data_IF_830235268237
#
_entry.id   IF_830235268237
#
_cell.length_a   1.000
_cell.length_b   1.000
_cell.length_c   1.000
_cell.angle_alpha   90.00
_cell.angle_beta   90.00
_cell.angle_gamma   90.00
#
_symmetry.space_group_name_H-M   'P 1'
#
loop_
_entity.id
_entity.type
_entity.pdbx_description
1 polymer ?
#
# COMPACT_ATOMS: atom_id res chain seq x y z
N UNK A 1 26.87 34.64 2.81
CA UNK A 1 26.11 34.33 3.94
C UNK A 1 24.31 34.99 4.10
N UNK A 2 24.18 35.80 4.20
CA UNK A 2 23.21 36.89 4.46
C UNK A 2 21.82 36.64 3.63
N UNK A 3 22.32 36.48 2.27
CA UNK A 3 21.34 36.06 1.80
C UNK A 3 20.57 34.55 1.92
N UNK A 4 21.27 33.46 2.31
CA UNK A 4 20.75 32.24 2.36
C UNK A 4 20.63 32.52 4.10
N UNK A 5 20.84 33.20 4.76
CA UNK A 5 20.18 33.29 6.30
C UNK A 5 18.82 33.69 5.90
N UNK A 6 18.51 34.92 5.46
CA UNK A 6 17.33 35.53 5.13
C UNK A 6 16.26 35.35 4.38
N UNK A 7 16.90 34.57 3.47
CA UNK A 7 16.02 34.01 2.19
C UNK A 7 15.52 32.63 1.37
N UNK A 8 16.26 32.18 2.24
CA UNK A 8 15.67 30.40 2.36
C UNK A 8 14.36 30.42 2.72
N UNK A 9 13.85 28.99 1.80
CA UNK A 9 12.31 28.97 2.44
C UNK A 9 12.34 28.13 3.87
N UNK A 10 11.08 28.20 4.98
CA UNK A 10 11.33 28.39 6.15
C UNK A 10 11.58 26.52 6.10
N UNK A 11 11.06 25.48 5.38
CA UNK A 11 11.07 24.33 5.45
C UNK A 11 12.44 23.54 4.89
N UNK A 12 13.08 24.23 4.45
CA UNK A 12 14.93 23.81 4.37
C UNK A 12 15.21 23.49 5.96
N UNK A 13 15.00 22.82 6.52
CA UNK A 13 15.73 22.48 7.49
C UNK A 13 17.28 21.88 7.58
N UNK A 14 17.51 21.32 6.37
CA UNK A 14 19.14 20.60 5.96
C UNK A 14 19.33 21.54 5.02
N UNK A 15 18.86 21.66 4.17
CA UNK A 15 20.03 22.98 3.32
C UNK A 15 19.52 24.36 3.57
N UNK A 16 20.63 24.75 4.49
CA UNK A 16 20.75 26.03 5.42
C UNK A 16 21.84 26.83 5.31
N UNK A 17 21.99 27.99 5.71
CA UNK A 17 23.22 28.57 5.59
C UNK A 17 24.11 27.77 6.93
N UNK A 18 23.85 27.04 7.92
CA UNK A 18 24.48 26.58 8.79
C UNK A 18 25.53 25.02 8.02
N UNK A 19 24.55 24.21 7.02
CA UNK A 19 24.74 23.35 6.78
C UNK A 19 26.06 24.13 5.32
N UNK A 20 26.13 24.69 4.40
CA UNK A 20 26.76 25.58 3.73
C UNK A 20 28.00 25.91 4.64
N UNK A 21 28.33 26.95 5.63
CA UNK A 21 28.97 27.02 6.53
C UNK A 21 29.94 25.55 7.00
N UNK A 22 29.42 24.40 7.15
CA UNK A 22 29.81 22.99 7.79
C UNK A 22 31.06 22.46 6.26
N UNK A 23 29.67 22.76 5.04
CA UNK A 23 30.19 22.46 3.99
C UNK A 23 32.24 22.81 3.76
N UNK A 24 31.76 24.50 3.99
CA UNK A 24 33.18 25.35 3.98
C UNK A 24 34.03 24.23 4.60
N UNK A 25 33.74 24.73 5.95
CA UNK A 25 35.01 24.31 6.77
C UNK A 25 35.57 22.66 6.24
N UNK A 26 34.80 21.61 6.23
CA UNK A 26 34.60 20.16 5.77
C UNK A 26 36.19 20.16 4.29
N UNK A 27 35.56 20.99 3.57
CA UNK A 27 35.79 21.23 2.44
C UNK A 27 37.74 21.73 2.37
N UNK A 28 37.63 22.89 3.36
CA UNK A 28 39.11 23.30 3.58
C UNK A 28 39.61 22.18 4.58
N UNK A 29 38.92 21.71 5.64
CA UNK A 29 40.01 20.22 6.49
C UNK A 29 40.47 19.01 5.41
N UNK A 30 39.45 19.17 4.72
CA UNK A 30 40.04 17.98 3.55
C UNK A 30 41.14 18.40 2.41
N UNK A 31 40.95 19.32 1.87
CA UNK A 31 42.03 19.82 0.99
C UNK A 31 42.99 19.87 1.74
N UNK A 32 43.19 20.65 3.30
CA UNK A 32 44.88 20.83 3.37
C UNK A 32 45.19 19.01 3.53
N UNK A 33 44.46 18.02 3.81
CA UNK A 33 45.36 16.90 3.99
C UNK A 33 45.27 16.34 3.12
N UNK A 34 44.75 17.02 1.90
CA UNK A 34 44.60 15.79 0.15
C UNK A 34 45.78 16.93 -0.38
N UNK A 35 46.48 17.97 0.27
CA UNK A 35 47.82 18.64 -0.51
C UNK A 35 47.26 19.30 -1.42
N UNK A 36 45.82 20.15 -1.32
CA UNK A 36 45.38 21.08 -2.43
C UNK A 36 46.74 22.50 -2.34
N UNK A 37 46.79 22.89 -3.45
CA UNK A 37 47.32 24.35 -3.46
C UNK A 37 46.36 25.81 -2.55
N UNK A 38 46.91 26.96 -2.51
CA UNK A 38 46.17 27.85 -1.58
C UNK A 38 45.22 28.65 -2.64
N UNK A 39 45.62 28.64 -4.03
CA UNK A 39 44.90 29.47 -5.25
C UNK A 39 43.54 28.67 -5.52
N UNK A 40 43.57 26.76 -5.65
CA UNK A 40 42.80 25.72 -5.53
C UNK A 40 41.60 25.91 -4.40
N UNK A 41 42.29 26.12 -3.13
CA UNK A 41 41.31 25.66 -2.34
C UNK A 41 40.05 27.32 -2.11
N UNK A 42 40.77 28.17 -2.70
CA UNK A 42 40.08 29.47 -3.39
C UNK A 42 38.80 29.33 -3.96
N UNK A 43 39.17 28.58 -4.89
CA UNK A 43 38.16 27.97 -5.87
C UNK A 43 37.39 27.19 -5.42
N UNK A 44 37.58 26.30 -4.53
CA UNK A 44 36.82 25.16 -3.81
C UNK A 44 35.74 26.15 -2.67
N UNK A 45 36.69 26.88 -1.61
CA UNK A 45 36.01 27.39 -0.86
C UNK A 45 34.75 27.64 -1.42
N UNK A 46 34.86 29.11 -2.22
CA UNK A 46 34.20 29.48 -3.36
C UNK A 46 32.89 28.72 -3.71
N UNK A 47 32.85 27.47 -4.63
CA UNK A 47 32.51 26.49 -5.09
C UNK A 47 31.28 26.30 -3.76
N UNK A 48 31.91 25.60 -2.26
CA UNK A 48 31.14 25.20 -1.13
C UNK A 48 30.29 26.44 -0.67
N UNK A 49 30.57 27.36 -0.98
CA UNK A 49 29.62 28.81 -0.50
C UNK A 49 28.72 28.75 -1.77
N UNK A 50 28.90 28.94 -2.63
CA UNK A 50 27.43 28.48 -3.96
C UNK A 50 26.96 27.26 -4.10
N UNK A 51 27.26 26.01 -3.73
CA UNK A 51 26.81 24.67 -4.37
C UNK A 51 25.53 24.56 -3.72
N UNK A 52 24.57 25.41 -2.66
CA UNK A 52 23.57 25.15 -2.07
C UNK A 52 22.51 26.47 -2.29
N UNK A 53 23.20 27.62 -3.14
CA UNK A 53 22.53 28.70 -3.13
C UNK A 53 21.60 29.10 -4.34
N UNK A 54 21.08 28.03 -5.19
CA UNK A 54 20.06 27.87 -5.92
C UNK A 54 19.53 27.35 -5.29
N UNK A 55 19.20 26.88 -4.18
CA UNK A 55 17.85 26.64 -3.40
C UNK A 55 17.06 27.98 -3.06
N UNK A 56 17.66 29.35 -3.01
CA UNK A 56 16.58 30.41 -3.27
C UNK A 56 16.01 30.61 -4.57
N UNK A 57 16.06 29.79 -5.63
CA UNK A 57 15.07 29.83 -6.73
C UNK A 57 14.46 28.74 -7.22
N UNK A 58 15.31 27.77 -6.75
CA UNK A 58 14.32 26.00 -7.03
C UNK A 58 15.01 25.29 -6.61
N UNK A 59 14.41 24.18 -5.69
CA UNK A 59 14.34 23.29 -5.72
C UNK A 59 14.99 21.82 -5.90
N UNK A 60 14.21 21.71 -7.17
CA UNK A 60 14.94 20.63 -8.31
C UNK A 60 16.33 21.50 -9.13
N UNK A 61 17.61 20.71 -9.41
CA UNK A 61 18.05 21.28 -10.53
C UNK A 61 18.87 22.74 -9.45
N UNK A 62 19.53 22.42 -8.23
CA UNK A 62 19.37 23.89 -7.64
C UNK A 62 20.94 24.00 -8.04
N UNK A 63 21.67 22.57 -7.79
CA UNK A 63 23.56 23.26 -8.46
C UNK A 63 23.38 23.90 -10.02
N UNK A 64 22.31 23.65 -10.97
CA UNK A 64 22.67 24.01 -12.02
C UNK A 64 22.05 25.97 -11.39
N UNK A 65 21.13 26.12 -11.18
CA UNK A 65 20.72 27.46 -10.64
C UNK A 65 21.97 28.46 -9.75
N UNK A 66 22.64 27.28 -8.51
CA UNK A 66 23.36 28.22 -8.05
C UNK A 66 24.82 28.34 -9.44
N UNK A 67 25.67 27.32 -10.33
CA UNK A 67 25.77 27.97 -10.90
C UNK A 67 25.72 29.29 -11.66
N UNK A 68 24.11 29.37 -12.29
CA UNK A 68 23.32 30.99 -12.89
C UNK A 68 23.79 32.00 -11.70
N UNK A 69 24.10 31.84 -10.30
CA UNK A 69 23.92 32.94 -9.31
C UNK A 69 25.71 33.20 -9.61
N UNK A 70 26.67 32.17 -9.41
CA UNK A 70 27.79 32.64 -9.71
C UNK A 70 28.35 33.10 -10.79
N UNK A 71 27.49 32.70 -11.60
CA UNK A 71 28.51 33.27 -13.31
C UNK A 71 27.82 34.86 -12.58
N UNK A 72 27.00 35.39 -12.34
CA UNK A 72 26.52 36.60 -12.39
C UNK A 72 27.24 37.24 -10.94
N UNK A 73 27.69 36.35 -10.25
CA UNK A 73 28.01 37.70 -8.80
C UNK A 73 29.77 37.55 -8.74
N UNK A 74 30.45 36.52 -9.61
CA UNK A 74 31.86 36.41 -9.31
C UNK A 74 32.94 37.35 -10.21
N UNK A 75 32.21 38.02 -11.11
CA UNK A 75 33.02 38.28 -11.97
C UNK A 75 33.24 40.09 -11.30
N UNK A 76 31.94 40.05 -10.34
CA UNK A 76 32.30 41.71 -9.80
C UNK A 76 32.78 41.45 -8.72
N UNK A 77 33.56 40.40 -8.28
CA UNK A 77 34.35 40.12 -7.33
C UNK A 77 35.90 39.90 -7.61
N UNK A 78 36.17 40.00 -8.75
CA UNK A 78 37.72 39.92 -9.58
C UNK A 78 38.25 38.27 -10.00
N UNK A 79 36.99 37.45 -9.85
CA UNK A 79 37.00 36.27 -10.74
C UNK A 79 37.27 36.35 -12.51
N UNK A 80 37.83 35.44 -12.67
CA UNK A 80 38.18 35.21 -14.25
C UNK A 80 37.30 34.13 -14.51
N UNK A 81 37.11 34.46 -16.33
CA UNK A 81 35.82 33.29 -16.47
C UNK A 81 36.32 32.12 -16.79
N UNK A 82 37.53 31.64 -16.09
CA UNK A 82 38.20 30.52 -16.14
C UNK A 82 38.01 29.48 -14.81
N UNK A 83 37.86 30.37 -13.97
CA UNK A 83 38.20 30.58 -12.45
C UNK A 83 36.54 29.84 -12.68
N UNK A 84 35.95 30.87 -12.55
CA UNK A 84 33.97 30.81 -12.57
C UNK A 84 33.47 29.39 -13.06
N UNK A 85 34.37 28.52 -14.39
CA UNK A 85 33.75 27.66 -14.99
C UNK A 85 34.32 26.36 -14.17
N UNK A 86 35.70 26.55 -13.58
CA UNK A 86 36.13 25.26 -12.54
C UNK A 86 35.03 25.76 -11.49
N UNK A 87 34.35 26.79 -10.89
CA UNK A 87 34.05 26.63 -9.74
C UNK A 87 32.42 26.19 -9.89
N UNK A 88 31.94 26.32 -11.26
CA UNK A 88 30.61 25.80 -11.49
C UNK A 88 30.93 23.89 -11.76
N UNK A 89 31.94 23.64 -12.53
CA UNK A 89 32.40 22.17 -12.57
C UNK A 89 32.30 21.52 -10.97
N UNK A 90 33.14 22.47 -10.35
CA UNK A 90 32.96 21.78 -8.54
C UNK A 90 31.41 21.99 -8.09
N UNK A 91 30.68 22.51 -8.07
CA UNK A 91 29.86 22.75 -8.10
C UNK A 91 28.60 21.75 -8.02
N UNK A 92 29.00 21.33 -10.04
CA UNK A 92 27.59 20.39 -10.40
C UNK A 92 28.14 18.84 -10.13
N UNK A 93 29.47 18.66 -9.28
CA UNK A 93 29.89 17.45 -8.83
C UNK A 93 28.74 17.08 -7.78
N UNK A 94 28.40 17.90 -7.04
CA UNK A 94 27.50 17.79 -5.82
C UNK A 94 26.07 17.18 -6.05
N UNK A 95 25.76 17.30 -7.81
CA UNK A 95 24.46 16.41 -7.93
C UNK A 95 24.59 15.18 -7.64
N UNK A 96 23.90 14.54 -7.42
CA UNK A 96 23.24 13.28 -7.28
C UNK A 96 22.78 12.58 -8.70
N UNK A 97 22.92 11.16 -8.88
CA UNK A 97 24.22 10.38 -7.99
C UNK A 97 25.46 11.24 -8.44
N UNK A 98 26.97 11.33 -7.67
CA UNK A 98 28.08 12.05 -7.74
C UNK A 98 28.65 11.17 -8.69
N UNK A 99 29.21 11.97 -9.58
CA UNK A 99 30.19 11.54 -10.91
C UNK A 99 31.38 12.72 -10.99
N UNK A 100 32.00 12.92 -10.28
CA UNK A 100 33.37 13.73 -9.71
C UNK A 100 34.49 13.34 -10.31
N UNK A 101 34.93 14.25 -11.35
CA UNK A 101 36.00 13.86 -12.57
C UNK A 101 37.57 13.81 -11.84
N UNK A 102 37.99 15.05 -10.79
CA UNK A 102 39.06 15.51 -10.47
C UNK A 102 39.01 15.70 -8.36
N UNK A 103 40.68 16.24 -8.37
CA UNK A 103 40.38 16.04 -6.74
C UNK A 103 39.70 17.19 -5.96
N UNK A 104 39.42 18.46 -7.25
CA UNK A 104 38.61 19.10 -5.94
C UNK A 104 37.24 18.77 -6.12
N UNK A 105 36.70 18.24 -7.33
CA UNK A 105 35.17 17.66 -7.35
C UNK A 105 35.14 16.53 -6.37
N UNK A 106 36.17 15.56 -5.96
CA UNK A 106 36.77 14.73 -4.81
C UNK A 106 36.38 15.46 -3.34
N UNK A 107 37.30 16.40 -3.46
CA UNK A 107 36.83 17.40 -2.15
C UNK A 107 35.53 17.48 -1.81
N UNK A 108 34.73 18.16 -2.87
CA UNK A 108 33.45 18.97 -2.63
C UNK A 108 32.38 17.80 -2.52
N UNK A 109 32.39 17.01 -3.06
CA UNK A 109 31.50 15.41 -2.60
C UNK A 109 31.64 14.71 -1.01
N UNK A 110 32.72 14.51 -0.86
CA UNK A 110 33.17 14.26 0.42
C UNK A 110 32.96 15.66 1.82
N UNK A 111 32.62 16.78 1.31
CA UNK A 111 32.28 18.22 2.42
C UNK A 111 30.98 17.81 2.37
N UNK A 112 30.00 17.71 1.00
CA UNK A 112 28.96 17.94 1.41
C UNK A 112 28.17 16.77 2.04
N UNK A 113 28.97 15.62 1.70
CA UNK A 113 28.39 14.54 2.59
C UNK A 113 28.88 14.34 3.94
N UNK A 114 30.00 14.98 4.07
CA UNK A 114 30.71 14.10 5.79
C UNK A 114 29.84 14.01 6.84
N UNK A 115 28.53 13.91 7.09
CA UNK A 115 27.53 14.26 7.76
C UNK A 115 27.37 12.64 7.91
N UNK A 116 27.69 12.10 6.85
CA UNK A 116 27.35 10.39 6.73
C UNK A 116 28.49 9.78 7.79
N UNK A 117 29.65 10.32 8.24
CA UNK A 117 30.33 9.70 8.76
C UNK A 117 30.85 10.67 10.27
N UNK A 118 30.12 11.32 11.10
CA UNK A 118 30.58 12.35 11.83
C UNK A 118 28.87 11.84 13.05
N UNK A 119 29.24 12.30 14.38
CA UNK A 119 27.75 12.56 15.24
C UNK A 119 26.98 13.07 15.13
N UNK A 120 27.28 14.17 14.24
CA UNK A 120 26.08 14.85 13.42
C UNK A 120 24.89 13.78 12.54
N UNK A 121 25.45 12.59 12.48
CA UNK A 121 24.67 12.34 11.30
C UNK A 121 22.92 12.26 11.57
N UNK A 122 22.31 11.74 12.81
CA UNK A 122 21.19 11.38 13.15
C UNK A 122 20.59 12.72 13.14
N UNK A 123 20.89 14.21 13.77
CA UNK A 123 20.52 15.10 13.73
C UNK A 123 20.05 15.57 12.47
N UNK A 124 20.90 15.76 11.64
CA UNK A 124 21.14 15.99 9.98
C UNK A 124 20.45 15.24 9.18
N UNK A 125 19.92 13.89 9.65
CA UNK A 125 19.07 12.87 9.01
C UNK A 125 17.42 13.30 9.53
N UNK A 126 17.30 13.91 10.32
CA UNK A 126 16.47 14.66 10.63
C UNK A 126 15.94 15.23 10.49
N UNK A 127 16.62 16.35 10.03
CA UNK A 127 16.44 17.43 9.20
C UNK A 127 15.88 17.28 7.93
N UNK A 128 16.81 16.16 7.07
CA UNK A 128 16.21 16.29 5.93
C UNK A 128 15.23 15.12 5.65
N UNK A 129 14.85 14.21 6.91
CA UNK A 129 13.57 14.20 6.93
C UNK A 129 12.51 15.20 6.95
N UNK A 130 12.42 16.06 8.29
CA UNK A 130 11.27 17.13 7.75
C UNK A 130 11.59 17.53 6.61
N UNK A 131 12.36 18.26 5.81
CA UNK A 131 12.69 18.51 4.35
C UNK A 131 11.87 17.70 3.49
N UNK A 132 12.15 16.48 3.57
CA UNK A 132 11.78 15.52 2.50
C UNK A 132 10.26 15.40 2.38
N UNK A 133 9.60 15.03 3.94
CA UNK A 133 8.24 15.39 3.98
C UNK A 133 7.85 16.74 3.97
N UNK A 134 7.97 17.77 4.31
CA UNK A 134 7.63 18.70 3.94
C UNK A 134 7.28 19.19 2.10
N UNK A 135 8.81 18.70 1.75
CA UNK A 135 8.57 18.34 -0.03
C UNK A 135 7.71 17.05 -0.83
N UNK A 136 6.82 16.40 0.11
CA UNK A 136 6.29 15.25 -0.37
C UNK A 136 7.19 14.45 -0.99
N UNK A 137 8.52 13.85 -1.18
CA UNK A 137 9.31 13.16 -1.19
C UNK A 137 9.50 12.15 -0.58
N UNK A 138 8.83 12.09 0.93
CA UNK A 138 9.23 10.71 1.90
C UNK A 138 7.24 10.93 2.75
N UNK A 139 6.29 10.06 2.95
CA UNK A 139 5.16 10.11 3.21
C UNK A 139 5.46 9.95 5.31
N UNK A 140 6.32 8.96 5.34
CA UNK A 140 6.47 8.20 6.87
C UNK A 140 8.07 7.79 6.79
N UNK A 141 8.32 7.66 8.02
CA UNK A 141 9.36 6.76 8.76
C UNK A 141 9.97 6.06 8.32
N UNK A 142 8.87 4.74 7.74
CA UNK A 142 9.41 3.38 7.12
C UNK A 142 10.06 3.99 5.69
N UNK A 143 9.15 4.91 4.99
CA UNK A 143 9.89 4.79 3.36
C UNK A 143 11.03 5.61 3.71
N UNK A 144 11.42 6.75 4.62
CA UNK A 144 12.48 7.44 4.90
C UNK A 144 13.59 6.46 5.03
N UNK A 145 13.20 6.00 6.15
CA UNK A 145 14.53 4.42 6.52
C UNK A 145 15.17 3.86 5.23
N UNK A 146 14.21 3.14 4.41
CA UNK A 146 14.46 2.60 3.47
C UNK A 146 15.52 3.40 2.43
N UNK A 147 15.16 4.70 2.07
CA UNK A 147 15.89 5.90 1.42
C UNK A 147 16.94 6.10 2.00
N UNK A 148 17.43 6.16 3.11
CA UNK A 148 18.39 6.34 3.55
C UNK A 148 19.56 4.85 3.79
N UNK A 149 18.51 3.82 4.22
CA UNK A 149 19.38 2.40 3.78
C UNK A 149 19.75 2.54 2.45
N UNK A 150 19.34 2.23 1.76
CA UNK A 150 19.81 2.96 0.26
C UNK A 150 20.47 3.76 -0.14
N UNK A 151 20.56 4.87 -0.08
CA UNK A 151 22.04 6.03 0.34
C UNK A 151 23.04 5.69 0.77
N UNK A 152 23.24 5.25 1.94
CA UNK A 152 24.07 5.04 2.78
C UNK A 152 24.67 3.93 2.35
N UNK A 153 24.01 2.77 1.44
CA UNK A 153 25.14 1.31 1.07
C UNK A 153 25.27 1.67 -0.39
N UNK A 154 24.38 2.81 -0.82
CA UNK A 154 25.44 2.95 -2.30
C UNK A 154 26.59 4.31 -2.62
N UNK A 155 26.70 4.76 -1.41
CA UNK A 155 27.41 6.04 -1.37
C UNK A 155 28.61 5.59 -0.95
N UNK A 156 29.78 6.41 -1.58
CA UNK A 156 31.20 5.90 -1.27
C UNK A 156 32.07 7.30 -1.01
N UNK A 157 32.89 7.76 -0.06
CA UNK A 157 33.51 8.62 0.11
C UNK A 157 34.98 8.27 -1.04
N UNK A 158 35.64 9.69 -1.79
CA UNK A 158 36.18 9.84 -2.48
C UNK A 158 37.75 9.70 -2.39
N UNK A 159 38.40 10.75 -1.36
CA UNK A 159 39.40 11.54 -0.76
C UNK A 159 39.74 10.06 0.17
N UNK A 160 41.24 9.90 0.01
CA UNK A 160 41.63 9.33 0.96
C UNK A 160 41.52 9.37 2.73
N UNK A 161 41.70 10.64 2.72
CA UNK A 161 41.20 11.33 4.11
C UNK A 161 39.58 10.98 4.68
N UNK A 162 38.18 11.02 3.89
CA UNK A 162 37.50 10.95 3.94
C UNK A 162 37.03 9.56 4.34
N UNK A 163 37.82 8.16 3.28
CA UNK A 163 37.85 7.15 3.64
C UNK A 163 38.47 6.68 4.66
N UNK A 164 39.30 7.47 5.37
CA UNK A 164 40.10 6.90 6.56
C UNK A 164 38.77 7.51 8.14
N UNK A 165 38.57 8.80 7.86
CA UNK A 165 37.87 9.15 8.72
C UNK A 165 36.28 9.27 9.11
N UNK A 166 35.64 9.02 7.58
CA UNK A 166 34.41 9.03 7.84
C UNK A 166 33.71 7.49 7.44
N UNK A 167 34.61 6.72 6.61
CA UNK A 167 34.04 5.59 5.89
C UNK A 167 33.28 4.59 7.05
N UNK A 168 34.01 4.14 8.30
CA UNK A 168 33.63 3.56 9.54
C UNK A 168 32.14 4.27 10.42
N UNK A 169 32.60 5.14 10.51
CA UNK A 169 31.49 5.56 11.13
C UNK A 169 30.18 5.44 10.60
N UNK A 170 30.15 5.89 8.87
CA UNK A 170 28.96 5.90 8.01
C UNK A 170 28.72 4.25 8.04
N UNK A 171 29.96 2.92 8.25
CA UNK A 171 29.18 1.72 8.18
C UNK A 171 28.39 1.27 9.81
N UNK A 172 28.55 2.39 10.67
CA UNK A 172 28.22 1.87 11.95
C UNK A 172 26.85 2.41 11.59
N UNK A 173 26.41 3.89 11.18
CA UNK A 173 25.30 4.47 11.55
C UNK A 173 24.28 3.67 10.50
N UNK A 174 24.85 3.03 9.37
CA UNK A 174 23.89 2.25 8.66
C UNK A 174 23.47 0.96 9.19
N UNK A 175 24.37 0.40 9.93
CA UNK A 175 24.16 -0.97 10.80
C UNK A 175 22.86 -0.52 11.97
N UNK A 176 23.21 0.81 12.33
CA UNK A 176 22.18 1.15 13.74
C UNK A 176 20.82 1.41 12.91
N UNK A 177 20.83 2.14 11.71
CA UNK A 177 19.06 2.51 10.59
C UNK A 177 18.70 0.93 10.39
N UNK A 178 19.51 0.37 10.02
CA UNK A 178 19.11 -1.01 9.72
C UNK A 178 18.52 -2.03 10.75
N UNK A 179 19.38 -1.67 11.90
CA UNK A 179 18.69 -2.73 13.11
C UNK A 179 17.01 -1.87 13.74
N UNK A 180 17.17 -0.66 13.21
CA UNK A 180 16.11 0.61 13.59
C UNK A 180 14.51 -0.09 12.99
N UNK A 181 14.81 -0.30 11.46
CA UNK A 181 14.08 -0.44 10.29
C UNK A 181 12.93 -2.05 10.41
N UNK A 182 14.51 -3.09 10.89
CA UNK A 182 13.79 -4.41 11.35
C UNK A 182 13.18 -4.50 12.73
N UNK A 183 13.41 -3.86 13.56
CA UNK A 183 12.61 -3.99 14.94
C UNK A 183 11.05 -3.24 14.69
N UNK A 184 11.41 -1.96 13.29
CA UNK A 184 9.72 -2.28 13.22
C UNK A 184 9.04 -2.72 12.55
N UNK A 185 9.49 -3.61 11.49
CA UNK A 185 8.90 -4.10 10.39
C UNK A 185 8.67 -5.32 11.30
N UNK A 186 9.29 -6.01 12.55
CA UNK A 186 9.17 -6.97 13.55
C UNK A 186 7.47 -6.93 14.31
N UNK A 187 7.55 -5.14 14.90
CA UNK A 187 6.53 -5.36 15.57
C UNK A 187 5.06 -5.08 14.45
N UNK A 188 5.26 -4.35 13.22
CA UNK A 188 4.28 -4.25 12.89
C UNK A 188 3.76 -6.02 12.24
N UNK A 189 4.67 -7.17 11.88
CA UNK A 189 4.55 -8.92 11.60
C UNK A 189 3.34 -9.10 12.93
N UNK A 190 4.22 -8.64 14.43
CA UNK A 190 3.38 -9.47 15.73
C UNK A 190 2.13 -8.57 15.70
N UNK A 191 1.75 -7.12 15.47
CA UNK A 191 0.61 -6.48 15.85
C UNK A 191 -0.57 -7.36 14.70
N UNK A 192 0.00 -7.43 13.03
CA UNK A 192 -0.74 -8.43 12.59
C UNK A 192 -1.27 -10.14 13.03
N UNK A 193 -0.33 -10.34 13.54
CA UNK A 193 -0.55 -11.96 13.54
C UNK A 193 -1.41 -12.11 14.92
N UNK A 194 -1.51 -11.16 16.00
CA UNK A 194 -2.27 -10.78 16.99
C UNK A 194 -3.61 -10.74 16.08
N UNK A 195 -3.66 -9.84 15.51
CA UNK A 195 -5.33 -9.53 15.13
C UNK A 195 -5.62 -10.46 14.18
N UNK A 196 -4.84 -11.09 13.03
CA UNK A 196 -5.46 -12.06 12.77
C UNK A 196 -5.99 -13.53 13.82
N UNK A 197 -5.07 -13.77 15.09
CA UNK A 197 -5.33 -14.56 15.66
C UNK A 197 -6.91 -14.46 16.97
N UNK A 198 -7.48 -13.02 17.03
CA UNK A 198 -8.53 -13.06 17.56
C UNK A 198 -9.90 -12.92 16.51
N UNK A 199 -9.20 -12.46 15.37
CA UNK A 199 -9.86 -12.42 14.06
C UNK A 199 -10.59 -14.21 13.95
N UNK A 200 -9.78 -15.11 13.81
CA UNK A 200 -10.32 -16.99 14.06
C UNK A 200 -10.55 -16.74 15.32
N UNK A 201 -10.06 -16.81 16.34
CA UNK A 201 -11.27 -17.12 17.69
C UNK A 201 -12.32 -16.23 17.80
N UNK A 202 -12.73 -15.25 17.06
CA UNK A 202 -13.87 -14.93 16.67
C UNK A 202 -14.91 -15.63 16.02
N UNK A 203 -14.43 -15.68 14.63
CA UNK A 203 -14.83 -16.16 13.75
C UNK A 203 -15.56 -18.01 14.14
N UNK A 204 -14.50 -18.40 14.22
CA UNK A 204 -14.59 -20.12 14.71
C UNK A 204 -15.55 -19.97 15.73
N UNK A 205 -15.54 -19.21 17.20
CA UNK A 205 -16.74 -19.47 17.97
C UNK A 205 -18.32 -18.66 17.09
N UNK A 206 -18.31 -17.86 16.25
CA UNK A 206 -19.61 -17.69 15.87
C UNK A 206 -20.11 -18.66 14.49
N UNK A 207 -18.97 -19.29 14.15
CA UNK A 207 -19.59 -20.29 13.27
C UNK A 207 -19.80 -22.12 13.72
N UNK A 208 -18.89 -21.74 14.95
CA UNK A 208 -19.93 -22.57 16.31
C UNK A 208 -21.08 -22.85 16.94
N UNK A 209 -21.12 -21.43 17.27
CA UNK A 209 -22.68 -20.92 17.31
C UNK A 209 -23.90 -21.13 16.27
N UNK A 210 -23.20 -20.94 14.84
CA UNK A 210 -24.14 -21.01 13.60
C UNK A 210 -24.66 -22.78 13.67
N UNK A 211 -23.55 -23.47 13.98
CA UNK A 211 -23.81 -24.37 13.33
C UNK A 211 -24.65 -25.21 14.34
N UNK A 212 -24.61 -25.21 15.73
CA UNK A 212 -25.10 -26.12 17.17
C UNK A 212 -26.18 -25.59 17.36
N UNK A 213 -26.21 -24.06 17.40
CA UNK A 213 -27.10 -23.38 18.06
C UNK A 213 -28.46 -23.50 16.90
N UNK A 214 -28.05 -23.27 15.89
CA UNK A 214 -29.28 -23.19 14.56
C UNK A 214 -29.40 -24.34 13.70
N UNK A 215 -28.27 -24.59 12.99
CA UNK A 215 -28.78 -25.46 11.92
C UNK A 215 -28.52 -26.97 12.46
N UNK A 216 -27.65 -27.33 13.13
CA UNK A 216 -27.57 -29.37 13.70
C UNK A 216 -28.99 -28.98 14.23
N UNK A 217 -29.52 -28.55 15.34
CA UNK A 217 -30.65 -29.24 16.22
C UNK A 217 -32.23 -28.94 15.26
N UNK A 218 -32.11 -28.74 13.92
CA UNK A 218 -32.97 -27.97 12.87
C UNK A 218 -32.79 -29.19 11.44
N UNK A 219 -31.57 -29.37 11.84
CA UNK A 219 -31.50 -30.40 10.35
C UNK A 219 -31.21 -29.90 9.10
N UNK A 220 -30.82 -28.53 8.93
CA UNK A 220 -30.79 -26.96 7.97
C UNK A 220 -29.21 -28.03 7.57
N UNK A 221 -28.91 -27.72 6.35
CA UNK A 221 -27.50 -27.69 5.50
C UNK A 221 -26.91 -26.41 5.18
N UNK A 222 -26.04 -26.02 5.11
CA UNK A 222 -25.42 -25.44 4.36
C UNK A 222 -24.57 -25.54 3.02
N UNK A 223 -24.09 -24.84 2.62
CA UNK A 223 -23.11 -25.65 1.14
C UNK A 223 -21.84 -25.94 1.27
N UNK A 224 -20.99 -26.49 0.65
CA UNK A 224 -19.49 -26.90 0.46
C UNK A 224 -19.23 -27.77 1.62
N UNK A 225 -18.07 -27.83 2.26
CA UNK A 225 -17.47 -28.97 2.76
C UNK A 225 -18.50 -28.58 3.83
N UNK A 226 -18.61 -27.74 4.56
CA UNK A 226 -19.67 -27.57 5.81
C UNK A 226 -21.03 -28.23 5.72
N UNK A 227 -21.46 -28.30 4.16
CA UNK A 227 -22.94 -29.02 4.18
C UNK A 227 -22.34 -30.16 3.45
N UNK A 228 -21.88 -30.76 3.41
CA UNK A 228 -21.62 -32.22 3.42
C UNK A 228 -21.32 -33.25 4.66
N UNK A 229 -20.56 -32.11 5.65
CA UNK A 229 -20.24 -32.75 6.82
C UNK A 229 -21.64 -32.81 7.82
N UNK A 230 -22.72 -31.94 7.66
CA UNK A 230 -23.78 -31.80 8.29
C UNK A 230 -24.60 -33.07 7.30
N UNK A 231 -24.63 -33.21 6.52
CA UNK A 231 -25.24 -34.17 5.61
C UNK A 231 -25.07 -35.54 6.06
N UNK A 232 -23.49 -35.68 6.13
CA UNK A 232 -22.75 -37.04 6.85
C UNK A 232 -23.55 -37.18 8.29
N UNK A 233 -22.94 -36.16 9.32
CA UNK A 233 -24.27 -36.47 10.35
C UNK A 233 -25.02 -36.75 10.53
N UNK A 234 -25.66 -35.97 9.77
CA UNK A 234 -27.40 -36.19 9.85
C UNK A 234 -28.03 -37.92 9.31
N UNK A 235 -27.50 -38.28 8.53
CA UNK A 235 -27.36 -39.44 7.67
C UNK A 235 -26.73 -40.86 8.70
N UNK A 236 -25.90 -40.49 9.03
CA UNK A 236 -24.92 -41.72 10.09
C UNK A 236 -24.17 -41.04 11.48
N UNK A 237 -25.39 -40.35 11.90
CA UNK A 237 -25.32 -40.26 13.31
C UNK A 237 -23.24 -39.82 13.56
N UNK A 238 -22.44 -39.64 13.00
CA UNK A 238 -21.68 -39.50 13.55
C UNK A 238 -21.10 -38.16 13.74
N UNK A 239 -19.99 -38.26 15.01
CA UNK A 239 -19.85 -36.40 15.49
C UNK A 239 -19.65 -35.39 14.62
N UNK A 240 -19.90 -34.26 14.07
CA UNK A 240 -20.50 -33.56 13.34
C UNK A 240 -18.22 -32.86 13.44
N UNK A 241 -18.05 -32.65 14.35
CA UNK A 241 -16.28 -32.09 14.82
C UNK A 241 -15.79 -33.04 13.96
N UNK A 242 -15.42 -34.29 14.17
CA UNK A 242 -14.80 -34.75 13.34
C UNK A 242 -14.53 -34.87 11.84
N UNK A 243 -16.22 -35.30 11.38
CA UNK A 243 -16.42 -35.17 9.74
C UNK A 243 -15.97 -33.84 9.59
N UNK A 244 -16.38 -32.81 10.00
CA UNK A 244 -15.49 -30.90 9.34
C UNK A 244 -13.98 -31.49 9.24
N UNK A 245 -13.15 -32.16 10.46
CA UNK A 245 -12.07 -32.04 10.13
C UNK A 245 -11.31 -32.58 9.20
N UNK A 246 -11.79 -33.87 9.07
CA UNK A 246 -11.63 -35.20 8.35
C UNK A 246 -12.14 -34.69 6.61
N UNK A 247 -13.06 -33.84 6.86
CA UNK A 247 -13.37 -34.04 5.15
C UNK A 247 -12.98 -32.93 4.78
N UNK A 248 -12.23 -31.53 5.63
CA UNK A 248 -11.14 -30.58 5.06
C UNK A 248 -9.85 -30.44 4.97
N UNK A 249 -9.64 -31.76 5.31
CA UNK A 249 -7.93 -32.36 5.69
C UNK A 249 -7.38 -32.66 4.29
N UNK A 250 -8.40 -33.14 2.94
CA UNK A 250 -7.50 -33.41 1.93
C UNK A 250 -7.62 -31.67 1.09
N UNK A 251 -7.86 -30.83 1.15
CA UNK A 251 -8.65 -29.59 1.17
C UNK A 251 -7.30 -28.37 1.47
N UNK A 252 -7.44 -28.84 2.70
CA UNK A 252 -6.19 -28.28 3.63
C UNK A 252 -4.54 -28.55 2.96
N UNK A 253 -4.13 -29.84 2.94
CA UNK A 253 -3.30 -29.98 1.87
C UNK A 253 -2.85 -29.46 0.56
N UNK A 254 -4.22 -29.84 0.18
CA UNK A 254 -4.41 -28.80 -1.93
C UNK A 254 -3.70 -27.83 -1.10
N UNK A 255 -4.48 -26.50 -0.18
CA UNK A 255 -3.98 -25.50 -0.20
C UNK A 255 -2.41 -25.04 0.31
N UNK A 256 -1.63 -25.98 1.02
CA UNK A 256 -0.09 -26.01 1.22
C UNK A 256 0.54 -25.53 -0.13
N UNK A 257 0.34 -26.45 -0.80
CA UNK A 257 0.87 -26.69 -2.09
C UNK A 257 0.61 -24.86 -3.26
N UNK A 258 -0.39 -24.88 -3.19
CA UNK A 258 -1.53 -24.20 -4.51
C UNK A 258 -0.94 -22.66 -3.63
N UNK A 259 -1.37 -22.17 -2.31
CA UNK A 259 -1.79 -20.98 -1.83
C UNK A 259 -0.87 -20.82 -1.05
N UNK A 260 -0.76 -21.23 0.12
CA UNK A 260 0.62 -20.58 0.86
C UNK A 260 1.09 -21.68 2.19
N UNK A 261 2.08 -21.92 2.48
CA UNK A 261 2.52 -22.92 4.07
C UNK A 261 0.96 -21.91 5.32
N UNK A 262 1.59 -20.60 5.22
CA UNK A 262 1.10 -20.09 6.29
C UNK A 262 -0.45 -20.28 6.38
N UNK A 263 -1.21 -19.63 4.94
CA UNK A 263 -2.33 -19.94 4.69
C UNK A 263 -3.05 -20.99 4.53
N UNK A 264 -2.43 -22.44 4.95
CA UNK A 264 -2.73 -23.79 4.95
C UNK A 264 -2.11 -24.43 6.73
N UNK A 265 -1.78 -23.58 7.22
CA UNK A 265 -1.20 -24.07 8.94
C UNK A 265 -2.48 -22.94 9.32
N UNK A 266 -2.67 -22.32 9.20
CA UNK A 266 -3.96 -21.37 9.63
C UNK A 266 -5.49 -21.83 9.60
N UNK A 267 -5.19 -22.19 8.48
CA UNK A 267 -6.60 -23.17 7.71
C UNK A 267 -6.83 -24.61 8.77
N UNK A 268 -5.81 -25.15 8.94
CA UNK A 268 -5.71 -26.62 9.63
C UNK A 268 -5.98 -25.88 11.26
N UNK A 269 -5.50 -24.94 11.87
CA UNK A 269 -5.70 -24.67 13.14
C UNK A 269 -7.47 -23.98 13.39
N UNK A 270 -8.23 -23.29 12.32
CA UNK A 270 -8.77 -22.70 12.56
C UNK A 270 -10.25 -23.68 12.44
N UNK A 271 -9.83 -24.64 11.60
CA UNK A 271 -10.44 -26.06 11.47
C UNK A 271 -10.78 -27.16 12.42
N UNK A 272 -9.71 -27.21 13.26
CA UNK A 272 -8.65 -28.03 14.19
C UNK A 272 -10.10 -27.65 15.98
N UNK A 273 -9.90 -25.95 15.80
CA UNK A 273 -10.51 -24.63 17.00
C UNK A 273 -11.74 -25.00 16.48
N UNK A 274 -12.66 -25.16 15.32
CA UNK A 274 -13.45 -25.53 14.93
C UNK A 274 -13.99 -26.97 15.76
N UNK A 275 -13.78 -27.35 15.22
CA UNK A 275 -14.12 -28.84 15.47
C UNK A 275 -13.77 -29.24 17.13
N UNK A 276 -12.88 -28.46 17.96
CA UNK A 276 -12.38 -28.52 19.27
C UNK A 276 -14.22 -27.73 20.03
N UNK A 277 -14.93 -26.53 19.54
CA UNK A 277 -15.48 -25.65 19.76
C UNK A 277 -16.93 -26.69 19.67
N UNK A 278 -17.19 -27.22 18.61
CA UNK A 278 -18.15 -27.77 18.36
C UNK A 278 -18.23 -29.44 19.32
N UNK A 279 -16.84 -29.59 19.93
CA UNK A 279 -17.00 -30.98 21.20
C UNK A 279 -17.12 -30.25 22.35
N UNK A 280 -16.81 -28.99 22.70
CA UNK A 280 -16.35 -28.14 24.00
C UNK A 280 -17.18 -27.45 24.39
N UNK A 281 -18.01 -26.84 23.27
CA UNK A 281 -18.85 -25.56 23.94
C UNK A 281 -20.36 -25.91 23.73
N UNK A 282 -21.18 -25.71 24.94
CA UNK A 282 -22.74 -25.96 25.31
C UNK A 282 -23.51 -25.12 24.22
N UNK A 283 -23.70 -24.89 23.46
CA UNK A 283 -24.47 -23.77 22.87
C UNK A 283 -25.98 -24.25 22.79
N UNK A 284 -26.35 -23.31 23.09
CA UNK A 284 -28.04 -23.38 23.52
C UNK A 284 -28.84 -23.18 22.26
N UNK A 285 -29.89 -24.08 21.74
CA UNK A 285 -30.70 -23.70 21.29
C UNK A 285 -31.70 -22.29 20.97
N UNK A 286 -31.14 -22.04 19.63
CA UNK A 286 -31.41 -20.58 19.92
C UNK A 286 -33.51 -20.07 19.46
N UNK A 287 -33.34 -20.78 18.55
CA UNK A 287 -35.08 -20.69 18.29
C UNK A 287 -35.24 -21.92 17.27
N UNK A 288 -36.92 -22.36 17.28
CA UNK A 288 -37.34 -23.40 16.41
C UNK A 288 -38.04 -23.18 15.03
N UNK A 289 -38.14 -21.54 15.12
CA UNK A 289 -39.02 -20.88 13.75
C UNK A 289 -37.95 -20.72 12.50
N UNK A 290 -38.21 -21.83 11.70
CA UNK A 290 -37.52 -22.09 10.38
C UNK A 290 -36.40 -20.91 9.67
N UNK A 291 -37.61 -19.66 9.61
CA UNK A 291 -37.12 -19.01 8.80
C UNK A 291 -36.10 -18.02 9.45
N UNK A 292 -35.97 -18.16 10.99
CA UNK A 292 -34.89 -17.32 11.64
C UNK A 292 -34.33 -18.37 11.97
N UNK A 293 -34.16 -19.72 11.97
CA UNK A 293 -32.56 -20.64 11.36
C UNK A 293 -32.54 -20.33 10.60
N UNK A 294 -32.93 -20.15 9.17
CA UNK A 294 -32.45 -20.41 8.18
C UNK A 294 -31.31 -19.30 7.92
N UNK A 295 -32.05 -17.66 8.35
CA UNK A 295 -31.18 -16.13 8.03
C UNK A 295 -30.44 -15.85 9.02
N UNK A 296 -30.72 -16.23 10.19
CA UNK A 296 -29.53 -16.28 11.54
C UNK A 296 -28.68 -17.20 11.25
N UNK A 297 -28.88 -18.09 11.12
CA UNK A 297 -27.87 -19.50 11.31
C UNK A 297 -27.06 -19.42 10.16
N UNK A 298 -27.52 -19.12 8.89
CA UNK A 298 -26.79 -18.45 7.76
C UNK A 298 -25.90 -17.09 8.02
N UNK A 299 -26.66 -15.87 8.60
CA UNK A 299 -25.72 -14.92 8.69
C UNK A 299 -24.71 -15.20 10.05
N UNK A 300 -24.80 -16.20 11.04
CA UNK A 300 -23.81 -16.64 12.12
C UNK A 300 -22.87 -16.77 10.96
N UNK A 301 -22.98 -18.32 10.53
CA UNK A 301 -22.09 -18.64 9.94
C UNK A 301 -21.04 -17.98 8.91
N UNK A 302 -22.01 -17.39 8.25
CA UNK A 302 -21.03 -16.30 7.33
C UNK A 302 -20.25 -15.25 7.67
N UNK A 303 -20.83 -15.10 8.91
CA UNK A 303 -19.78 -13.89 9.87
C UNK A 303 -18.58 -14.74 10.45
N UNK A 304 -18.96 -15.79 10.91
CA UNK A 304 -17.38 -16.39 11.45
C UNK A 304 -17.01 -17.18 10.36
N UNK A 305 -17.40 -17.29 8.98
CA UNK A 305 -16.53 -17.98 8.00
C UNK A 305 -15.64 -16.48 7.07
N UNK A 306 -16.68 -15.60 7.37
CA UNK A 306 -15.93 -14.05 6.74
C UNK A 306 -14.68 -13.46 7.54
N UNK A 307 -14.73 -13.84 9.25
CA UNK A 307 -13.95 -13.24 9.69
C UNK A 307 -12.41 -13.84 9.66
N UNK A 308 -12.79 -15.35 9.75
CA UNK A 308 -11.32 -16.13 9.46
C UNK A 308 -10.95 -15.91 8.33
N UNK A 309 -11.70 -15.73 7.26
CA UNK A 309 -11.10 -15.40 5.60
C UNK A 309 -9.86 -14.17 6.03
N UNK A 310 -10.75 -12.84 6.52
CA UNK A 310 -10.09 -11.90 6.77
C UNK A 310 -8.80 -11.93 7.35
N UNK A 311 -8.22 -13.10 8.54
CA UNK A 311 -6.92 -13.31 8.99
C UNK A 311 -6.30 -13.72 8.07
N UNK A 312 -6.74 -14.50 6.70
CA UNK A 312 -5.83 -15.13 6.01
C UNK A 312 -5.81 -16.85 5.96
N UNK A 313 -7.21 -17.36 6.58
CA UNK A 313 -7.05 -18.80 6.17
C UNK A 313 -8.59 -19.14 6.13
N UNK A 314 -9.24 -20.69 5.47
CA UNK A 314 -10.21 -20.55 5.25
C UNK A 314 -11.00 -21.57 6.20
N UNK A 315 -12.53 -21.82 6.30
CA UNK A 315 -12.85 -22.34 7.67
C UNK A 315 -13.73 -23.59 6.99
N UNK A 316 -14.50 -23.10 5.93
CA UNK A 316 -14.93 -24.36 4.55
C UNK A 316 -13.56 -24.37 4.09
N UNK A 317 -13.52 -25.79 3.32
CA UNK A 317 -12.49 -26.03 2.49
C UNK A 317 -12.67 -25.72 1.05
N UNK A 318 -13.76 -25.47 0.81
CA UNK A 318 -14.33 -25.28 -0.62
C UNK A 318 -13.93 -23.84 -1.22
N UNK A 319 -13.65 -22.86 -0.37
CA UNK A 319 -12.93 -21.92 -1.14
C UNK A 319 -11.02 -22.21 -0.81
N UNK A 320 -10.97 -22.98 -0.78
CA UNK A 320 -9.39 -23.63 -1.26
C UNK A 320 -9.39 -23.92 -2.99
N UNK A 321 -10.40 -24.71 -3.12
CA UNK A 321 -10.53 -24.78 -4.58
C UNK A 321 -11.03 -24.01 -5.48
N UNK A 322 -11.63 -22.81 -5.06
CA UNK A 322 -11.72 -21.84 -5.61
C UNK A 322 -10.22 -21.63 -5.92
N UNK A 323 -9.39 -21.16 -5.28
CA UNK A 323 -7.55 -20.62 -5.50
C UNK A 323 -7.40 -21.65 -6.81
N UNK A 324 -6.99 -22.87 -6.56
CA UNK A 324 -6.84 -24.00 -7.55
C UNK A 324 -7.17 -24.13 -8.38
N UNK A 325 -8.70 -24.05 -8.81
CA UNK A 325 -9.37 -24.35 -10.58
C UNK A 325 -9.32 -23.13 -11.42
N UNK A 326 -8.11 -22.72 -11.82
CA UNK A 326 -7.77 -21.99 -13.12
C UNK A 326 -6.44 -22.60 -14.03
N UNK A 327 -6.75 -23.94 -13.86
CA UNK A 327 -5.51 -24.45 -14.89
C UNK A 327 -6.26 -25.82 -15.55
N UNK A 328 -6.99 -26.54 -14.97
CA UNK A 328 -7.38 -28.19 -15.35
C UNK A 328 -8.70 -28.49 -15.83
N UNK A 329 -9.72 -27.69 -15.83
CA UNK A 329 -11.34 -27.73 -15.68
C UNK A 329 -11.51 -27.01 -16.85
N UNK A 330 -12.97 -27.01 -17.53
CA UNK A 330 -13.49 -26.18 -18.62
C UNK A 330 -14.68 -25.42 -17.26
N UNK A 331 -14.70 -25.93 -16.42
CA UNK A 331 -16.17 -25.35 -15.34
C UNK A 331 -15.23 -24.40 -14.84
N UNK A 332 -15.76 -23.52 -14.31
CA UNK A 332 -15.66 -22.19 -13.23
C UNK A 332 -15.81 -22.72 -11.92
N UNK A 333 -15.20 -22.12 -10.80
CA UNK A 333 -15.05 -22.38 -9.65
C UNK A 333 -16.66 -22.19 -8.92
N UNK A 334 -17.70 -21.46 -9.49
CA UNK A 334 -18.92 -20.87 -9.09
C UNK A 334 -19.33 -22.10 -9.57
N UNK A 335 -19.29 -22.89 -10.76
CA UNK A 335 -19.84 -24.08 -11.25
C UNK A 335 -19.79 -25.05 -10.50
N UNK A 336 -18.47 -25.67 -9.90
CA UNK A 336 -18.34 -26.09 -9.15
C UNK A 336 -18.75 -26.88 -7.60
N UNK A 337 -18.79 -25.39 -7.32
CA UNK A 337 -19.28 -25.32 -5.81
C UNK A 337 -21.59 -25.24 -6.18
N UNK A 338 -21.57 -24.56 -7.81
CA UNK A 338 -23.19 -24.57 -6.89
C UNK A 338 -23.42 -26.26 -7.86
N UNK A 339 -22.60 -27.21 -8.49
CA UNK A 339 -22.96 -28.20 -8.44
C UNK A 339 -22.50 -29.34 -7.08
N UNK A 340 -21.90 -28.81 -6.39
CA UNK A 340 -22.02 -29.65 -4.68
C UNK A 340 -23.37 -29.01 -4.68
N UNK A 341 -23.87 -28.23 -4.15
CA UNK A 341 -24.69 -27.43 -3.41
C UNK A 341 -25.89 -27.87 -3.64
N UNK A 342 -26.05 -27.89 -5.30
CA UNK A 342 -27.50 -28.95 -5.84
C UNK A 342 -27.48 -30.09 -5.45
N UNK A 343 -25.96 -31.05 -5.48
CA UNK A 343 -26.45 -32.54 -4.89
C UNK A 343 -26.41 -32.38 -3.45
N UNK A 344 -26.09 -32.01 -2.59
CA UNK A 344 -25.91 -31.82 -1.14
C UNK A 344 -28.10 -31.23 -0.99
N UNK A 345 -28.43 -30.20 -1.74
CA UNK A 345 -29.61 -30.34 -1.25
C UNK A 345 -30.93 -31.22 -2.10
N UNK A 346 -30.23 -31.05 -2.97
CA UNK A 346 -31.18 -32.58 -3.37
C UNK A 346 -31.12 -33.95 -2.63
N UNK A 347 -30.34 -34.24 -2.00
CA UNK A 347 -29.96 -35.20 -1.43
C UNK A 347 -31.00 -34.80 0.16
N UNK A 348 -30.89 -33.67 0.66
CA UNK A 348 -31.47 -32.84 1.59
C UNK A 348 -33.01 -33.08 1.27
N UNK A 349 -33.55 -32.40 -0.04
CA UNK A 349 -34.42 -33.14 -0.22
C UNK A 349 -35.64 -34.18 0.04
N UNK A 350 -34.74 -35.25 -1.20
CA UNK A 350 -35.21 -36.58 -0.43
C UNK A 350 -35.28 -37.43 0.65
N UNK A 351 -34.24 -36.96 1.35
CA UNK A 351 -34.14 -37.24 2.99
C UNK A 351 -34.62 -36.95 3.87
N UNK A 352 -34.69 -35.30 4.38
CA UNK A 352 -35.45 -34.99 5.04
C UNK A 352 -36.36 -33.94 4.37
N UNK A 353 -37.27 -33.49 3.64
CA UNK A 353 -38.06 -33.36 2.75
C UNK A 353 -37.71 -32.16 2.01
N UNK A 354 -38.47 -31.16 0.88
CA UNK A 354 -38.49 -30.29 0.36
C UNK A 354 -38.18 -28.88 0.82
N UNK A 355 -39.06 -29.01 2.05
CA UNK A 355 -38.92 -27.56 2.54
C UNK A 355 -37.70 -27.29 3.95
N UNK A 356 -37.19 -28.59 4.28
CA UNK A 356 -35.53 -28.63 4.47
C UNK A 356 -34.79 -28.18 4.02
N UNK A 357 -34.70 -28.13 2.38
CA UNK A 357 -33.84 -28.29 1.51
C UNK A 357 -34.22 -26.68 1.04
N UNK A 358 -35.39 -26.21 1.00
CA UNK A 358 -35.32 -24.82 0.65
C UNK A 358 -34.67 -24.12 1.58
N UNK A 359 -35.05 -23.99 2.89
CA UNK A 359 -34.69 -23.51 4.05
C UNK A 359 -32.87 -23.62 4.09
N UNK A 360 -32.53 -24.62 3.67
CA UNK A 360 -31.16 -24.95 3.56
C UNK A 360 -30.47 -23.84 2.31
N UNK A 361 -30.68 -23.92 1.18
CA UNK A 361 -30.73 -23.04 0.15
C UNK A 361 -30.44 -21.47 0.64
N UNK A 362 -31.66 -21.44 1.34
CA UNK A 362 -32.00 -19.78 1.63
C UNK A 362 -30.60 -19.23 3.08
N UNK A 363 -30.12 -20.37 3.84
CA UNK A 363 -29.28 -20.55 4.29
C UNK A 363 -27.83 -20.09 4.29
N UNK A 364 -27.83 -20.98 2.95
CA UNK A 364 -26.33 -20.81 2.14
C UNK A 364 -26.23 -19.77 1.77
N UNK A 365 -27.55 -19.18 1.33
CA UNK A 365 -27.64 -17.99 0.52
C UNK A 365 -27.23 -16.45 1.93
N UNK A 366 -28.10 -16.22 2.75
CA UNK A 366 -27.49 -15.43 3.71
C UNK A 366 -26.06 -15.79 4.26
N UNK A 367 -25.46 -16.65 4.17
CA UNK A 367 -24.06 -17.14 4.59
C UNK A 367 -23.29 -16.91 3.49
N UNK A 368 -23.57 -16.92 2.29
CA UNK A 368 -22.72 -16.18 1.08
C UNK A 368 -22.58 -14.56 1.19
N UNK A 369 -23.90 -14.02 1.11
CA UNK A 369 -24.22 -12.35 1.42
C UNK A 369 -23.19 -12.17 2.52
N UNK A 370 -23.57 -12.44 3.77
CA UNK A 370 -22.87 -12.32 4.82
C UNK A 370 -21.04 -12.63 4.77
N UNK A 371 -21.26 -13.16 4.08
CA UNK A 371 -19.06 -14.05 3.83
C UNK A 371 -18.50 -12.62 3.24
N UNK A 372 -19.45 -12.54 1.79
CA UNK A 372 -19.04 -11.31 0.73
C UNK A 372 -18.99 -9.72 1.33
N UNK A 373 -20.22 -9.66 2.67
CA UNK A 373 -19.93 -8.57 3.09
C UNK A 373 -18.79 -8.21 4.15
N UNK A 374 -18.38 -9.27 5.09
CA UNK A 374 -17.36 -9.52 5.83
C UNK A 374 -15.82 -8.93 5.01
N UNK A 375 -15.54 -9.76 4.21
CA UNK A 375 -14.78 -10.07 3.83
C UNK A 375 -14.26 -8.29 2.70
N UNK A 376 -15.22 -7.82 1.47
CA UNK A 376 -15.25 -6.81 1.25
C UNK A 376 -15.49 -5.67 1.84
N UNK A 377 -16.33 -5.65 2.53
CA UNK A 377 -16.57 -4.48 3.85
C UNK A 377 -17.51 -3.37 3.24
N UNK A 378 -18.32 -2.35 4.00
CA UNK A 378 -19.04 -1.83 4.00
C UNK A 378 -19.20 -0.72 3.19
N UNK A 379 -17.43 -0.12 2.79
CA UNK A 379 -17.72 0.79 1.87
C UNK A 379 -17.47 0.59 0.07
N UNK A 380 -18.38 0.09 -0.47
CA UNK A 380 -18.00 0.11 -1.21
C UNK A 380 -17.63 1.21 -3.06
N UNK A 381 -16.32 1.80 -2.97
CA UNK A 381 -16.08 2.70 -3.95
C UNK A 381 -16.38 2.36 -5.23
N UNK A 382 -16.89 3.34 -6.19
CA UNK A 382 -17.09 3.58 -7.12
C UNK A 382 -16.29 4.53 -8.11
N UNK A 383 -14.97 3.57 -8.76
CA UNK A 383 -14.93 4.14 -9.65
C UNK A 383 -15.17 4.83 -10.96
N UNK A 384 -15.00 6.13 -11.10
CA UNK A 384 -15.83 6.60 -11.96
C UNK A 384 -15.33 7.51 -13.36
N UNK A 385 -15.13 6.61 -14.28
CA UNK A 385 -14.59 7.31 -15.43
C UNK A 385 -15.56 7.97 -16.59
N UNK A 386 -15.17 9.36 -17.14
CA UNK A 386 -15.77 10.59 -17.51
C UNK A 386 -14.94 10.62 -18.83
N UNK A 387 -15.89 10.27 -20.43
CA UNK A 387 -15.22 10.93 -21.02
C UNK A 387 -16.21 12.00 -22.02
N UNK A 388 -15.53 13.22 -22.13
CA UNK A 388 -16.48 14.51 -22.25
C UNK A 388 -15.49 15.43 -23.09
N UNK A 389 -16.15 16.35 -23.99
CA UNK A 389 -15.32 17.05 -24.82
C UNK A 389 -15.38 18.32 -23.98
N UNK A 390 -16.05 18.50 -22.70
CA UNK A 390 -16.08 19.65 -21.90
C UNK A 390 -15.24 18.62 -20.49
N UNK A 391 -14.20 18.31 -20.62
CA UNK A 391 -13.12 17.83 -20.10
C UNK A 391 -12.50 19.01 -18.87
N UNK A 392 -12.60 20.42 -19.05
CA UNK A 392 -11.62 21.49 -17.92
C UNK A 392 -12.93 21.70 -16.99
N UNK A 393 -14.00 21.81 -17.84
CA UNK A 393 -15.64 22.95 -17.06
C UNK A 393 -15.30 21.08 -15.71
N UNK A 394 -15.72 20.02 -16.38
CA UNK A 394 -16.00 19.02 -15.36
C UNK A 394 -14.59 18.54 -14.56
N UNK A 395 -13.37 18.92 -14.87
CA UNK A 395 -12.44 19.12 -13.84
C UNK A 395 -12.45 19.93 -12.75
N UNK A 396 -13.34 21.37 -12.85
CA UNK A 396 -13.24 21.86 -11.75
C UNK A 396 -14.65 21.75 -11.09
N UNK A 397 -15.52 21.44 -11.60
CA UNK A 397 -16.82 21.10 -10.53
C UNK A 397 -16.32 20.07 -9.91
N UNK A 398 -15.97 18.80 -10.51
CA UNK A 398 -15.54 17.69 -9.50
C UNK A 398 -14.68 17.96 -8.24
N UNK A 399 -13.46 18.95 -8.89
CA UNK A 399 -12.64 19.08 -7.55
C UNK A 399 -12.85 20.07 -6.73
N UNK A 400 -13.70 21.23 -6.82
CA UNK A 400 -13.94 22.36 -6.37
C UNK A 400 -15.51 22.58 -5.62
N UNK A 401 -16.51 21.76 -6.48
CA UNK A 401 -17.87 21.39 -6.24
C UNK A 401 -18.22 20.22 -4.89
N UNK A 402 -17.72 19.15 -5.68
CA UNK A 402 -17.61 17.97 -5.19
C UNK A 402 -16.34 17.43 -4.19
N UNK A 403 -15.85 18.23 -4.00
CA UNK A 403 -14.91 17.78 -3.21
C UNK A 403 -13.72 16.87 -3.79
N UNK A 404 -13.48 16.15 -4.91
CA UNK A 404 -13.12 14.57 -5.18
C UNK A 404 -11.70 14.92 -5.82
N UNK A 405 -10.51 14.11 -5.47
CA UNK A 405 -9.85 14.26 -6.50
C UNK A 405 -9.94 13.13 -7.52
N UNK A 406 -9.08 14.03 -8.95
CA UNK A 406 -9.21 13.15 -9.94
C UNK A 406 -7.65 12.68 -10.87
N UNK A 407 -8.03 12.07 -11.56
CA UNK A 407 -6.56 11.17 -11.99
C UNK A 407 -7.39 11.49 -13.71
N UNK A 408 -6.35 12.01 -14.40
CA UNK A 408 -6.35 12.30 -15.69
C UNK A 408 -5.53 11.60 -16.70
N UNK A 409 -6.22 11.22 -17.45
CA UNK A 409 -5.62 9.54 -18.58
C UNK A 409 -5.41 10.75 -19.76
N UNK A 410 -4.32 11.02 -20.17
CA UNK A 410 -4.45 11.53 -21.76
C UNK A 410 -4.74 10.52 -23.07
N UNK A 411 -6.03 10.94 -23.64
CA UNK A 411 -6.22 9.92 -24.90
C UNK A 411 -6.55 10.63 -26.18
N UNK A 412 -7.31 10.16 -27.21
CA UNK A 412 -8.58 10.76 -28.14
C UNK A 412 -9.53 10.20 -28.10
N UNK A 413 -10.49 10.73 -28.84
CA UNK A 413 -11.65 10.31 -28.85
C UNK A 413 -12.64 10.74 -29.87
N UNK A 414 -13.26 9.71 -30.37
CA UNK A 414 -13.93 10.16 -32.03
C UNK A 414 -13.73 8.41 -32.52
N UNK A 415 -13.50 8.61 -33.74
CA UNK A 415 -13.24 6.68 -34.49
C UNK A 415 -15.23 6.23 -34.03
N UNK A 416 -15.93 7.08 -35.14
CA UNK A 416 -17.43 6.71 -34.40
C UNK A 416 -17.91 5.66 -35.96
N UNK A 417 -18.63 4.92 -35.93
CA UNK A 417 -19.07 4.63 -37.01
C UNK A 417 -19.29 5.19 -37.83
N UNK A 418 -18.95 5.08 -39.49
CA UNK A 418 -19.09 6.00 -40.92
C UNK A 418 -17.95 7.43 -40.38
N UNK A 419 -17.46 7.31 -39.21
CA UNK A 419 -16.29 8.58 -39.17
C UNK A 419 -15.32 7.88 -38.75
N UNK A 420 -14.27 7.00 -39.05
CA UNK A 420 -13.25 6.96 -38.52
C UNK A 420 -11.95 7.63 -38.50
N UNK A 421 -12.02 8.23 -39.65
CA UNK A 421 -10.75 9.37 -39.23
C UNK A 421 -11.13 10.59 -38.76
N UNK A 422 -11.67 10.83 -37.93
CA UNK A 422 -12.18 11.34 -37.49
C UNK A 422 -11.50 11.18 -35.84
N UNK A 423 -11.03 11.87 -35.40
CA UNK A 423 -10.20 11.85 -33.98
C UNK A 423 -9.90 13.33 -33.80
N UNK A 424 -9.70 13.20 -31.67
CA UNK A 424 -9.75 14.55 -31.08
C UNK A 424 -8.94 14.42 -29.93
N UNK A 425 -8.07 14.77 -29.10
CA UNK A 425 -7.41 14.64 -28.06
C UNK A 425 -8.09 14.96 -26.98
N UNK A 426 -8.75 14.24 -26.16
CA UNK A 426 -9.27 14.37 -24.53
C UNK A 426 -8.36 13.72 -23.65
N UNK A 427 -8.88 14.63 -22.77
CA UNK A 427 -8.91 14.50 -21.07
C UNK A 427 -10.01 12.97 -20.89
N UNK A 428 -9.75 12.45 -20.59
CA UNK A 428 -10.49 11.01 -19.56
C UNK A 428 -10.30 11.27 -18.27
N UNK A 429 -11.10 11.59 -17.42
CA UNK A 429 -10.97 11.96 -16.01
C UNK A 429 -11.47 10.82 -15.24
N UNK A 430 -10.73 10.24 -14.33
CA UNK A 430 -11.01 9.07 -13.62
C UNK A 430 -11.27 9.75 -12.07
N UNK A 431 -12.29 9.21 -11.12
CA UNK A 431 -12.53 9.63 -9.64
C UNK A 431 -13.03 8.69 -9.13
N UNK A 432 -13.17 8.34 -7.86
CA UNK A 432 -13.04 7.86 -7.03
C UNK A 432 -14.57 8.21 -5.83
N UNK A 433 -15.37 7.57 -6.13
CA UNK A 433 -16.87 8.30 -5.25
C UNK A 433 -17.26 7.23 -4.11
N UNK A 434 -18.04 7.69 -3.86
CA UNK A 434 -19.04 6.35 -2.81
C UNK A 434 -20.34 6.41 -3.65
N UNK A 435 -21.31 5.45 -3.16
CA UNK A 435 -22.17 5.15 -3.99
C UNK A 435 -23.66 6.09 -3.90
N UNK A 436 -23.71 7.24 -2.71
CA UNK A 436 -24.30 8.11 -2.52
C UNK A 436 -23.62 9.52 -3.39
N UNK A 437 -22.19 9.49 -3.40
CA UNK A 437 -22.09 10.25 -4.38
C UNK A 437 -21.78 10.61 -5.94
N UNK A 438 -22.40 9.10 -6.37
CA UNK A 438 -22.10 8.99 -7.53
C UNK A 438 -23.57 9.28 -8.49
N UNK A 439 -24.41 9.40 -7.65
CA UNK A 439 -25.82 10.09 -8.11
C UNK A 439 -25.59 11.81 -8.39
N UNK A 440 -25.01 12.47 -7.51
CA UNK A 440 -24.43 14.04 -7.29
C UNK A 440 -23.51 13.89 -8.46
N UNK A 441 -22.57 13.31 -8.58
CA UNK A 441 -21.47 13.17 -9.78
C UNK A 441 -22.26 13.21 -11.54
N UNK A 442 -22.71 12.08 -11.68
CA UNK A 442 -23.79 11.88 -12.44
C UNK A 442 -24.25 13.59 -13.11
N UNK A 443 -25.17 13.97 -12.52
CA UNK A 443 -25.86 14.80 -12.44
C UNK A 443 -24.82 16.33 -12.69
N UNK A 444 -23.78 16.41 -11.84
CA UNK A 444 -23.15 17.60 -12.28
C UNK A 444 -22.44 17.27 -13.93
N UNK A 445 -22.07 15.63 -14.16
CA UNK A 445 -21.38 15.55 -15.33
C UNK A 445 -22.48 15.95 -16.60
N UNK A 446 -23.77 15.42 -16.43
CA UNK A 446 -24.65 15.70 -17.37
C UNK A 446 -24.98 17.32 -17.52
N UNK A 447 -25.09 18.00 -16.79
CA UNK A 447 -25.58 19.68 -16.46
C UNK A 447 -24.12 20.40 -17.57
N UNK A 448 -22.63 19.64 -17.62
CA UNK A 448 -21.31 20.13 -17.88
C UNK A 448 -21.41 19.91 -19.29
N UNK A 449 -22.13 18.11 -19.85
CA UNK A 449 -21.83 17.92 -20.71
C UNK A 449 -22.75 16.69 -21.12
N UNK A 450 -24.14 16.93 -21.78
CA UNK A 450 -25.23 15.63 -21.61
C UNK A 450 -24.53 14.91 -22.85
N UNK A 451 -23.61 15.24 -23.79
CA UNK A 451 -23.00 14.17 -24.71
C UNK A 451 -21.85 13.01 -23.80
N UNK A 452 -21.51 13.45 -23.08
CA UNK A 452 -20.44 13.20 -21.75
C UNK A 452 -20.50 11.37 -21.56
N UNK A 453 -19.44 10.79 -22.20
CA UNK A 453 -19.40 8.91 -22.03
C UNK A 453 -19.09 8.94 -20.39
N UNK A 454 -20.14 8.73 -19.55
CA UNK A 454 -19.68 8.11 -18.02
C UNK A 454 -19.94 6.68 -18.08
N UNK A 455 -19.20 5.73 -17.22
CA UNK A 455 -19.38 4.07 -17.02
C UNK A 455 -18.07 4.26 -15.52
N UNK A 456 -18.97 3.40 -14.75
CA UNK A 456 -18.62 3.58 -13.70
C UNK A 456 -18.27 1.87 -13.18
N UNK A 457 -17.21 1.53 -12.62
CA UNK A 457 -16.58 0.37 -12.01
C UNK A 457 -16.91 0.27 -10.09
N UNK A 458 -17.35 -0.95 -9.90
CA UNK A 458 -17.02 -1.33 -8.45
C UNK A 458 -15.85 -0.98 -8.02
N UNK A 459 -15.02 -0.82 -7.28
CA UNK A 459 -13.80 -0.61 -6.85
C UNK A 459 -13.93 -1.53 -5.54
N UNK A 460 -13.19 -2.97 -5.69
CA UNK A 460 -12.89 -3.86 -4.48
C UNK A 460 -12.38 -3.38 -3.07
N UNK A 461 -11.21 -2.87 -3.99
CA UNK A 461 -10.13 -2.48 -2.60
C UNK A 461 -9.29 -1.08 -3.38
N UNK A 462 -9.43 -0.21 -2.47
CA UNK A 462 -8.63 1.60 -2.66
C UNK A 462 -7.82 1.63 -1.50
N UNK A 463 -7.03 1.89 -1.58
CA UNK A 463 -5.23 1.61 -0.44
C UNK A 463 -4.51 3.33 -0.75
N UNK A 464 -4.21 4.10 -0.14
CA UNK A 464 -3.74 5.22 -0.85
C UNK A 464 -4.78 6.30 -1.06
N UNK A 465 -4.51 7.97 -1.60
CA UNK A 465 -4.87 8.52 -2.22
C UNK A 465 -5.77 9.26 -1.39
N UNK A 466 -6.36 10.79 -2.47
CA UNK A 466 -7.57 11.58 -1.56
C UNK A 466 -8.74 10.93 -1.11
N UNK A 467 -8.67 10.08 -0.46
CA UNK A 467 -10.44 8.88 -0.62
C UNK A 467 -11.40 9.33 0.27
N UNK A 468 -11.12 10.21 1.49
CA UNK A 468 -11.92 10.69 2.75
C UNK A 468 -11.79 12.32 2.30
N UNK A 469 -12.63 13.12 2.55
CA UNK A 469 -12.65 14.53 3.05
C UNK A 469 -11.70 14.44 4.37
N UNK A 470 -10.71 15.17 4.57
CA UNK A 470 -10.30 14.70 5.68
C UNK A 470 -11.05 16.46 6.60
N UNK A 471 -11.99 15.78 7.17
CA UNK A 471 -12.83 17.00 8.04
C UNK A 471 -11.49 17.70 9.04
N UNK A 472 -10.49 19.05 8.66
CA UNK A 472 -10.36 19.77 9.21
C UNK A 472 -11.43 20.11 10.30
N UNK A 473 -10.07 19.50 11.80
CA UNK A 473 -10.97 20.57 13.12
C UNK A 473 -9.53 21.64 13.13
#
# INVERSE_FOLDING_TARGET
MPQLEKNLPAHLKYHNADHTKSVIAAAEKIAVAEGVTDEELVLLKTAALYHDAGFLNAYKNHEEASCHIARKTLPALGFEPLQIDTICQIIMATKLPHAPADKLQYIICDADLQYLGTTDYFPNAEHLYQEFKANGLVKNRLEWNRKQIAFLTSHRFFTQYAKTHYAEHKVNHLNIVLSNANNVDRRHLIVSELQDFFLIMAGVILAGFALKGFLVPNQFFDGGVTGMSLLLHELYHFNLAYIIVTLNLPLIIAAYFTVSKKFAFKTFLSVLLLGFCLLLIPYPVVTSDKLLISIFGGVFLGLGVGLTMRAGCALDGIEVLALYTLKRTSFTITEIILGLNIIIFTIAAFKFGLETALYSILTYFAASRMIDYVIEGIEAYTGVTIISGESEMIKYRLVNELGRGITVYKGERGFLPGKFDVSSNCDIIFTVVTRMELRKLKTLVYEADAKAFVFATTIREASGGIIKRRAAH
#
